data_IF_236251669909
#
_entry.id   IF_236251669909
#
_cell.length_a   1.000
_cell.length_b   1.000
_cell.length_c   1.000
_cell.angle_alpha   90.00
_cell.angle_beta   90.00
_cell.angle_gamma   90.00
#
_symmetry.space_group_name_H-M   'P 1'
#
loop_
_entity.id
_entity.type
_entity.pdbx_description
1 polymer ?
#
# COMPACT_ATOMS: atom_id res chain seq x y z
N UNK A 1 -17.27 -5.56 23.72
CA UNK A 1 -16.70 -4.28 22.55
C UNK A 1 -15.05 -4.42 22.74
N UNK A 2 -14.23 -4.94 21.75
CA UNK A 2 -13.01 -5.51 21.57
C UNK A 2 -12.47 -3.71 21.50
N UNK A 3 -11.91 -3.19 22.01
CA UNK A 3 -10.90 -2.26 21.75
C UNK A 3 -10.24 -2.81 20.42
N UNK A 4 -10.42 -1.96 19.07
CA UNK A 4 -9.05 -2.34 18.00
C UNK A 4 -7.90 -1.87 18.10
N UNK A 5 -6.98 -2.81 18.96
CA UNK A 5 -5.74 -2.54 19.63
C UNK A 5 -5.18 -3.49 18.54
N UNK A 6 -4.33 -2.83 17.57
CA UNK A 6 -3.37 -3.96 16.72
C UNK A 6 -1.92 -3.65 17.82
N UNK A 7 -1.44 -4.40 17.73
CA UNK A 7 0.08 -5.15 17.75
C UNK A 7 1.33 -4.58 17.02
N UNK A 8 2.49 -3.88 17.50
CA UNK A 8 3.60 -3.33 17.11
C UNK A 8 4.34 -4.09 18.01
N UNK A 9 5.68 -4.86 17.51
CA UNK A 9 6.54 -5.68 17.70
C UNK A 9 7.90 -4.79 17.94
N UNK A 10 8.58 -4.15 18.59
CA UNK A 10 9.58 -3.82 18.99
C UNK A 10 10.55 -4.93 18.68
N UNK A 11 11.69 -4.62 17.93
CA UNK A 11 12.75 -5.74 17.69
C UNK A 11 14.09 -5.02 18.57
N UNK A 12 13.79 -3.96 19.03
CA UNK A 12 15.14 -3.53 20.15
C UNK A 12 14.50 -4.15 21.75
N UNK A 13 13.70 -3.52 21.82
CA UNK A 13 12.82 -4.46 23.32
C UNK A 13 12.53 -5.57 23.49
N UNK A 14 12.41 -6.29 22.09
CA UNK A 14 11.67 -7.87 22.06
C UNK A 14 10.35 -7.76 22.57
N UNK A 15 9.54 -6.56 22.26
CA UNK A 15 8.66 -6.37 22.80
C UNK A 15 7.24 -6.28 22.14
N UNK A 16 5.76 -6.55 23.04
CA UNK A 16 4.45 -6.53 21.60
C UNK A 16 4.20 -5.48 22.63
N UNK A 17 4.00 -4.05 22.04
CA UNK A 17 3.22 -2.92 21.94
C UNK A 17 2.10 -3.13 21.45
N UNK A 18 0.66 -3.02 22.23
CA UNK A 18 -0.40 -2.36 21.47
C UNK A 18 -0.77 -1.07 20.66
N UNK A 19 -0.36 -1.20 19.67
CA UNK A 19 -0.41 0.14 19.01
C UNK A 19 -2.13 0.27 18.19
N UNK A 20 -2.38 1.91 18.00
CA UNK A 20 -3.60 1.84 17.58
C UNK A 20 -3.25 2.09 16.01
N UNK A 21 -1.86 1.94 15.73
CA UNK A 21 -1.44 2.41 14.40
C UNK A 21 -1.06 1.14 13.60
N UNK A 22 -1.49 0.88 12.42
CA UNK A 22 -1.11 -0.09 11.66
C UNK A 22 -0.78 1.26 10.21
N UNK A 23 0.58 0.36 10.00
CA UNK A 23 1.31 1.07 8.58
C UNK A 23 0.47 1.64 7.42
N UNK A 24 -0.91 1.28 7.44
CA UNK A 24 -1.89 1.94 6.53
C UNK A 24 -3.15 2.64 7.55
N UNK A 25 -2.96 2.81 9.07
CA UNK A 25 -3.61 3.65 9.91
C UNK A 25 -3.75 5.40 9.27
N UNK A 26 -4.98 5.19 8.76
CA UNK A 26 -5.59 6.89 9.25
C UNK A 26 -5.04 7.33 10.43
N UNK A 27 -4.20 8.35 10.60
CA UNK A 27 -4.30 9.05 11.53
C UNK A 27 -5.43 10.30 11.91
N UNK A 28 -6.33 10.47 13.33
CA UNK A 28 -7.04 11.05 13.04
C UNK A 28 -6.48 12.65 13.14
N UNK A 29 -7.19 13.78 12.22
CA UNK A 29 -6.82 15.15 12.38
C UNK A 29 -6.33 15.51 13.60
N UNK A 30 -7.37 15.04 14.63
CA UNK A 30 -7.04 15.28 16.14
C UNK A 30 -5.67 15.19 16.47
N UNK A 31 -5.46 13.28 16.34
CA UNK A 31 -4.01 13.06 16.38
C UNK A 31 -3.00 13.45 15.85
N UNK A 32 -2.99 14.01 14.99
CA UNK A 32 -2.33 14.66 14.32
C UNK A 32 -1.56 16.15 14.20
N UNK A 33 -2.88 16.92 14.56
CA UNK A 33 -2.81 18.02 15.13
C UNK A 33 -2.07 18.37 16.60
N UNK A 34 -2.77 17.11 17.58
CA UNK A 34 -2.20 17.08 18.74
C UNK A 34 -0.62 16.82 19.43
N UNK A 35 -0.12 15.89 17.97
CA UNK A 35 1.61 15.39 17.83
C UNK A 35 2.79 15.64 16.93
N UNK A 36 1.49 16.60 15.88
CA UNK A 36 2.75 17.24 14.47
C UNK A 36 3.13 18.89 15.75
N UNK A 37 4.38 19.25 16.13
CA UNK A 37 5.31 20.24 16.05
C UNK A 37 4.66 21.50 14.82
N UNK A 38 4.02 21.13 13.75
CA UNK A 38 3.99 21.88 12.86
C UNK A 38 2.07 22.09 12.51
N UNK A 39 1.96 23.41 12.00
CA UNK A 39 0.71 23.11 11.26
C UNK A 39 0.78 22.46 10.19
N UNK A 40 -0.02 21.85 9.75
CA UNK A 40 -0.33 21.38 8.37
C UNK A 40 -1.70 21.97 7.71
N UNK A 41 -1.34 22.58 6.71
CA UNK A 41 -2.52 22.62 5.85
C UNK A 41 -3.31 21.78 5.17
N UNK A 42 -4.38 21.04 5.62
CA UNK A 42 -4.91 19.81 5.49
C UNK A 42 -6.34 20.32 4.55
N UNK A 43 -5.92 19.79 3.64
CA UNK A 43 -7.40 19.73 2.94
C UNK A 43 -8.58 18.92 3.72
N UNK A 44 -9.42 20.31 3.73
CA UNK A 44 -11.06 19.67 4.47
C UNK A 44 -12.30 19.58 3.34
N UNK A 45 -12.98 19.07 3.57
CA UNK A 45 -14.08 18.56 2.79
C UNK A 45 -14.80 19.54 3.18
N UNK A 46 -16.28 19.67 2.31
CA UNK A 46 -17.21 20.56 3.03
C UNK A 46 -18.33 20.58 3.95
N UNK A 47 -17.86 19.44 4.99
CA UNK A 47 -18.18 19.11 6.32
C UNK A 47 -17.25 19.84 7.15
N UNK A 48 -15.94 20.49 6.84
CA UNK A 48 -14.33 20.97 7.24
C UNK A 48 -14.25 19.85 7.66
N UNK A 49 -14.43 18.41 7.10
CA UNK A 49 -13.69 17.31 8.05
C UNK A 49 -12.10 16.79 6.98
N UNK A 50 -10.91 16.38 7.84
CA UNK A 50 -9.88 16.25 7.19
C UNK A 50 -10.44 14.99 6.97
N UNK A 51 -9.46 14.61 5.05
CA UNK A 51 -9.45 14.25 4.16
C UNK A 51 -9.07 12.62 4.17
N UNK A 52 -7.57 12.65 4.61
CA UNK A 52 -6.81 11.64 4.86
C UNK A 52 -5.31 12.09 5.56
N UNK A 53 -4.57 11.23 6.15
CA UNK A 53 -2.93 11.33 6.74
C UNK A 53 -2.65 10.08 6.91
N UNK A 54 -1.36 9.85 6.33
CA UNK A 54 -0.98 8.31 6.61
C UNK A 54 0.67 8.41 7.20
N UNK A 55 1.15 7.79 8.43
CA UNK A 55 2.42 8.58 8.67
C UNK A 55 3.30 7.20 8.76
N UNK A 56 4.35 7.56 8.39
CA UNK A 56 5.72 6.74 7.68
C UNK A 56 5.66 5.92 9.18
N UNK A 57 6.48 4.43 8.88
CA UNK A 57 6.61 3.49 9.74
C UNK A 57 7.33 4.75 11.05
N UNK A 58 8.52 5.37 11.11
CA UNK A 58 9.39 5.45 11.72
C UNK A 58 8.70 7.00 12.23
N UNK A 59 7.17 7.28 11.48
CA UNK A 59 6.62 8.15 12.20
C UNK A 59 7.32 10.18 12.10
N UNK A 60 8.12 9.82 10.94
CA UNK A 60 8.96 11.09 10.88
C UNK A 60 7.87 11.65 9.48
N UNK A 61 7.76 10.65 8.67
CA UNK A 61 7.09 11.39 7.73
C UNK A 61 5.36 11.42 7.23
N UNK A 62 4.43 12.53 6.95
CA UNK A 62 3.21 12.33 6.34
C UNK A 62 2.97 12.28 5.12
N UNK A 63 1.98 11.42 5.07
CA UNK A 63 0.96 11.88 3.20
C UNK A 63 -0.05 11.98 3.47
N UNK A 64 -0.50 12.88 2.69
CA UNK A 64 -1.69 13.83 3.06
C UNK A 64 -2.24 14.60 2.05
N UNK A 65 -3.66 15.03 1.94
CA UNK A 65 -4.27 15.71 1.03
C UNK A 65 -4.27 16.80 1.76
N UNK A 66 -3.19 18.44 0.76
CA UNK A 66 -3.20 19.53 0.95
C UNK A 66 -4.35 20.57 0.71
N UNK A 67 -3.98 21.49 1.36
CA UNK A 67 -5.03 22.86 1.44
C UNK A 67 -4.39 23.12 -0.37
N UNK A 68 -5.21 23.60 -1.40
CA UNK A 68 -4.67 23.86 -2.81
C UNK A 68 -4.18 24.97 -2.72
N UNK A 69 -2.61 25.24 -3.26
CA UNK A 69 -1.73 26.62 -3.36
C UNK A 69 -2.86 27.47 -4.36
N UNK A 70 -2.49 28.59 -4.22
CA UNK A 70 -3.22 29.79 -5.06
C UNK A 70 -3.31 29.67 -6.62
N UNK A 71 -1.88 28.89 -6.82
CA UNK A 71 -1.54 28.72 -8.20
C UNK A 71 -1.66 26.57 -8.52
N UNK A 72 -1.79 26.35 -7.83
CA UNK A 72 -2.60 24.86 -8.15
C UNK A 72 -3.26 24.42 -9.23
N UNK A 73 -2.94 24.53 -10.27
CA UNK A 73 -2.73 24.00 -11.88
C UNK A 73 -4.09 22.57 -12.03
N UNK A 74 -4.03 21.81 -11.37
CA UNK A 74 -4.99 20.69 -11.67
C UNK A 74 -6.36 20.72 -10.63
N UNK A 75 -7.44 19.76 -11.66
CA UNK A 75 -8.17 19.49 -10.58
C UNK A 75 -8.02 18.57 -9.48
N UNK A 76 -8.97 18.89 -8.53
CA UNK A 76 -8.96 18.12 -7.23
C UNK A 76 -7.06 19.10 -5.94
N UNK A 77 -7.00 18.12 -4.94
CA UNK A 77 -6.15 18.56 -3.96
C UNK A 77 -4.79 18.26 -4.10
N UNK A 78 -3.78 18.89 -4.03
CA UNK A 78 -2.47 18.31 -4.12
C UNK A 78 -2.38 17.23 -3.08
N UNK A 79 -1.77 15.97 -3.56
CA UNK A 79 -0.90 15.42 -2.67
C UNK A 79 0.58 15.75 -2.39
N UNK A 80 0.49 15.51 -0.97
CA UNK A 80 1.65 16.51 0.16
C UNK A 80 2.10 14.85 0.89
N UNK A 81 3.87 15.36 0.86
CA UNK A 81 4.58 14.88 1.79
C UNK A 81 5.18 15.82 2.87
N UNK A 82 5.21 15.68 4.07
CA UNK A 82 5.99 16.62 5.09
C UNK A 82 6.79 15.53 5.79
N UNK A 83 8.03 16.11 6.11
CA UNK A 83 9.24 15.75 7.45
C UNK A 83 8.53 16.32 9.18
N UNK A 84 8.16 15.40 9.75
CA UNK A 84 7.23 16.30 10.74
C UNK A 84 8.03 17.21 11.72
N UNK A 85 9.59 16.62 11.11
CA UNK A 85 10.60 17.47 12.52
C UNK A 85 10.97 18.72 11.35
N UNK A 86 11.44 18.25 10.59
CA UNK A 86 12.28 19.73 9.85
C UNK A 86 10.59 20.70 9.37
N UNK A 87 9.79 19.93 8.80
CA UNK A 87 8.72 20.76 8.34
C UNK A 87 8.61 21.51 6.70
N UNK A 88 9.46 21.12 6.18
CA UNK A 88 9.16 21.25 4.44
C UNK A 88 8.39 20.08 3.84
N UNK A 89 7.85 20.80 3.31
CA UNK A 89 6.64 19.72 1.75
C UNK A 89 7.08 19.66 0.49
N UNK A 90 6.73 18.38 0.30
CA UNK A 90 6.84 18.16 -1.02
C UNK A 90 5.51 18.07 -1.54
N UNK A 91 5.40 18.64 -2.51
CA UNK A 91 3.45 18.40 -3.55
C UNK A 91 3.95 17.77 -4.22
N UNK A 92 2.78 16.32 -5.03
CA UNK A 92 2.71 16.04 -5.93
C UNK A 92 2.63 17.18 -6.77
N UNK A 93 3.28 16.95 -8.34
CA UNK A 93 3.17 18.28 -9.24
C UNK A 93 2.23 16.97 -10.23
N UNK A 94 2.31 15.90 -10.39
CA UNK A 94 1.08 14.93 -11.11
C UNK A 94 0.30 14.31 -10.99
N UNK A 95 0.10 14.35 -9.47
CA UNK A 95 -1.08 13.72 -9.15
C UNK A 95 -2.27 14.21 -8.12
N UNK A 96 -3.05 14.27 -7.95
CA UNK A 96 -4.31 15.12 -7.32
C UNK A 96 -5.29 14.24 -6.31
N UNK A 97 -5.80 14.60 -5.48
CA UNK A 97 -6.62 13.79 -4.40
C UNK A 97 -8.00 14.33 -5.18
N UNK A 98 -9.13 13.49 -5.59
CA UNK A 98 -10.16 14.15 -6.22
C UNK A 98 -11.36 13.82 -5.46
N UNK A 99 -11.56 13.23 -4.26
CA UNK A 99 -12.46 12.84 -3.41
C UNK A 99 -12.05 13.14 -1.77
N UNK A 100 -12.39 13.34 -0.99
CA UNK A 100 -11.78 13.89 0.19
C UNK A 100 -12.90 13.25 1.41
N UNK A 101 -14.12 12.46 0.96
CA UNK A 101 -15.29 11.82 2.00
C UNK A 101 -15.06 10.79 2.01
N UNK A 102 -13.68 9.59 0.94
CA UNK A 102 -14.22 8.60 1.13
C UNK A 102 -12.93 7.88 0.84
N UNK A 103 -11.79 7.35 1.84
CA UNK A 103 -10.73 7.44 1.95
C UNK A 103 -10.68 5.36 1.73
N UNK A 104 -11.61 4.63 2.60
CA UNK A 104 -11.16 3.50 2.09
C UNK A 104 -11.29 2.21 0.85
N UNK A 105 -11.57 3.57 -0.07
CA UNK A 105 -11.49 3.21 -1.31
C UNK A 105 -10.63 3.34 -2.06
N UNK A 106 -10.76 4.91 -1.98
CA UNK A 106 -10.49 6.13 -3.06
C UNK A 106 -8.93 5.82 -2.48
N UNK A 107 -8.04 5.98 -1.41
CA UNK A 107 -6.82 5.46 -0.91
C UNK A 107 -6.14 5.08 -0.90
N UNK A 108 -5.09 4.54 -0.69
CA UNK A 108 -4.29 3.35 0.11
C UNK A 108 -2.85 4.11 -0.17
N UNK A 109 -2.39 3.78 0.82
CA UNK A 109 -1.04 4.45 1.10
C UNK A 109 -0.02 3.30 1.60
N UNK A 110 0.93 2.79 1.16
CA UNK A 110 1.60 1.14 1.77
C UNK A 110 3.55 1.99 1.96
N UNK A 111 3.58 2.39 2.93
CA UNK A 111 4.77 2.34 3.46
C UNK A 111 6.20 1.26 3.41
N UNK A 112 7.24 1.39 2.46
CA UNK A 112 8.57 0.60 3.03
C UNK A 112 8.51 0.49 4.91
N UNK A 113 8.86 -0.41 5.43
CA UNK A 113 9.69 -0.52 6.72
C UNK A 113 11.06 0.71 6.77
N UNK A 114 11.39 0.91 6.22
CA UNK A 114 12.38 1.76 6.21
C UNK A 114 12.53 3.60 5.62
N UNK A 115 10.53 3.24 6.25
CA UNK A 115 9.82 4.80 5.71
C UNK A 115 11.11 5.86 4.62
N UNK A 116 11.84 4.72 3.43
CA UNK A 116 12.22 5.76 2.09
C UNK A 116 11.82 5.74 0.75
N UNK A 117 10.31 4.97 0.63
CA UNK A 117 9.45 5.09 -0.15
C UNK A 117 8.26 4.53 0.62
N UNK A 118 7.04 5.12 -0.37
CA UNK A 118 5.88 4.32 -0.55
C UNK A 118 4.99 4.41 -1.55
N UNK A 119 3.89 3.34 -1.75
CA UNK A 119 3.09 3.93 -2.92
C UNK A 119 1.71 4.19 -2.82
N UNK A 120 1.14 4.84 -2.93
CA UNK A 120 -0.34 5.29 -3.18
C UNK A 120 -1.20 5.34 -4.34
N UNK A 121 -2.16 4.95 -3.80
CA UNK A 121 -3.45 4.47 -4.70
C UNK A 121 -4.46 6.13 -4.61
N UNK A 122 -4.44 6.53 -5.54
CA UNK A 122 -5.48 7.61 -5.74
C UNK A 122 -6.89 7.29 -6.90
N UNK A 123 -8.07 8.05 -6.64
CA UNK A 123 -8.80 7.58 -7.58
C UNK A 123 -9.02 8.93 -8.26
N UNK A 124 -8.80 9.04 -10.02
CA UNK A 124 -9.37 10.13 -10.91
C UNK A 124 -10.95 10.75 -10.54
N UNK A 125 -11.49 12.32 -10.98
CA UNK A 125 -12.45 12.53 -11.49
C UNK A 125 -13.10 11.45 -12.30
N UNK A 126 -12.52 10.68 -13.21
CA UNK A 126 -13.23 10.08 -13.73
C UNK A 126 -13.61 8.58 -13.28
N UNK A 127 -13.08 8.02 -12.31
CA UNK A 127 -13.18 7.12 -11.36
C UNK A 127 -12.31 5.56 -11.70
N UNK A 128 -11.20 6.53 -12.48
CA UNK A 128 -10.41 5.68 -13.10
C UNK A 128 -9.16 5.59 -11.52
N UNK A 129 -8.86 3.86 -11.31
CA UNK A 129 -7.58 4.46 -10.47
C UNK A 129 -6.12 4.24 -10.62
N UNK A 130 -5.06 4.82 -9.94
CA UNK A 130 -4.17 5.03 -10.43
C UNK A 130 -3.34 4.63 -9.55
N UNK A 131 -1.92 3.56 -9.03
CA UNK A 131 -0.97 3.63 -8.44
C UNK A 131 0.41 4.61 -8.55
N UNK A 132 0.80 5.39 -7.80
CA UNK A 132 1.80 6.03 -7.64
C UNK A 132 3.22 5.26 -7.07
N UNK A 133 4.17 5.45 -7.40
CA UNK A 133 5.56 4.82 -6.61
C UNK A 133 6.52 5.99 -6.28
N UNK A 134 6.82 6.30 -4.81
CA UNK A 134 7.00 7.41 -4.54
C UNK A 134 8.46 7.49 -3.56
N UNK A 135 9.16 8.19 -4.03
CA UNK A 135 10.79 8.00 -3.22
C UNK A 135 11.36 9.41 -3.19
N UNK A 136 12.85 9.54 -3.16
CA UNK A 136 13.46 10.68 -2.96
C UNK A 136 13.21 11.54 -1.81
N UNK A 137 12.10 12.07 -1.67
CA UNK A 137 11.76 12.79 -0.57
C UNK A 137 12.80 12.43 1.12
N UNK A 138 13.29 10.90 1.28
CA UNK A 138 13.97 10.86 2.43
C UNK A 138 15.27 11.39 2.86
N UNK A 139 16.01 11.76 1.62
CA UNK A 139 17.00 12.32 1.12
C UNK A 139 17.05 13.97 1.30
N UNK A 140 15.99 14.47 0.47
CA UNK A 140 15.72 16.00 0.66
C UNK A 140 14.60 16.32 0.30
N UNK A 141 13.98 16.48 1.28
CA UNK A 141 13.13 16.95 1.53
C UNK A 141 12.37 18.34 0.84
N UNK A 142 12.96 18.90 -0.25
CA UNK A 142 12.87 19.50 -1.54
C UNK A 142 12.39 19.23 -2.68
N UNK A 143 12.70 17.64 -3.13
CA UNK A 143 12.02 16.91 -4.23
C UNK A 143 11.44 15.28 -3.88
N UNK A 144 10.78 15.28 -4.64
CA UNK A 144 10.47 14.09 -4.37
C UNK A 144 9.64 13.31 -6.01
N UNK A 145 10.32 12.08 -6.26
CA UNK A 145 9.97 11.57 -7.33
C UNK A 145 8.62 10.51 -7.31
N UNK A 146 7.94 10.77 -8.09
CA UNK A 146 6.31 10.33 -8.38
C UNK A 146 6.52 9.45 -9.73
N UNK A 147 6.15 8.45 -9.95
CA UNK A 147 6.36 7.13 -10.45
C UNK A 147 5.03 6.67 -10.69
N UNK A 148 4.24 6.86 -11.72
CA UNK A 148 2.86 6.33 -11.82
C UNK A 148 2.89 4.83 -12.50
N UNK A 149 2.29 3.40 -11.91
CA UNK A 149 2.49 2.42 -12.16
C UNK A 149 1.14 1.93 -12.32
N UNK A 150 0.94 2.08 -14.34
CA UNK A 150 0.27 1.78 -14.81
C UNK A 150 0.48 1.02 -15.98
N UNK A 151 1.16 0.91 -16.90
CA UNK A 151 1.77 0.16 -18.14
C UNK A 151 3.22 0.04 -17.88
N UNK A 152 3.73 -0.91 -17.20
CA UNK A 152 5.07 -1.33 -16.72
C UNK A 152 5.71 -2.19 -18.01
N UNK A 153 6.75 -2.18 -18.47
CA UNK A 153 7.96 -3.57 -19.29
C UNK A 153 8.18 -4.24 -18.41
N UNK A 154 8.05 -5.88 -18.05
CA UNK A 154 8.66 -6.10 -17.52
C UNK A 154 8.76 -7.41 -17.90
N UNK A 155 10.36 -8.15 -18.19
CA UNK A 155 10.61 -9.45 -18.90
C UNK A 155 10.05 -9.42 -19.86
N UNK A 156 9.70 -8.62 -20.72
CA UNK A 156 9.79 -8.46 -22.59
C UNK A 156 7.87 -8.38 -22.13
N UNK A 157 7.45 -8.50 -21.17
CA UNK A 157 5.93 -8.32 -21.40
C UNK A 157 5.55 -6.79 -20.50
N UNK A 158 4.34 -6.62 -21.59
CA UNK A 158 4.10 -5.26 -20.94
C UNK A 158 2.55 -5.24 -20.25
N UNK A 159 2.64 -5.08 -18.97
CA UNK A 159 1.77 -5.33 -17.54
C UNK A 159 0.51 -4.01 -17.37
N UNK A 160 -0.54 -4.52 -17.68
CA UNK A 160 -1.81 -3.43 -17.34
C UNK A 160 -1.67 -3.76 -15.76
N UNK A 161 -1.37 -2.62 -14.65
CA UNK A 161 -1.45 -3.01 -13.38
C UNK A 161 -2.47 -2.59 -13.05
N UNK A 162 -3.61 -3.51 -12.55
CA UNK A 162 -4.95 -3.78 -11.90
C UNK A 162 -4.81 -3.46 -10.27
N UNK A 163 -6.00 -2.73 -9.48
CA UNK A 163 -5.56 -1.32 -8.69
C UNK A 163 -6.00 -2.44 -7.48
N UNK A 164 -5.57 -4.04 -7.57
CA UNK A 164 -6.22 -4.37 -6.45
C UNK A 164 -5.09 -4.55 -5.30
N UNK A 165 -4.13 -4.97 -5.51
CA UNK A 165 -3.21 -4.38 -4.30
C UNK A 165 -1.69 -4.19 -4.76
N UNK A 166 -0.89 -3.55 -4.04
CA UNK A 166 0.63 -3.00 -3.94
C UNK A 166 0.92 -3.43 -3.03
N UNK A 167 2.03 -4.00 -2.73
CA UNK A 167 2.96 -4.32 -1.44
C UNK A 167 4.56 -3.94 -1.51
N UNK A 168 5.19 -3.26 -0.95
CA UNK A 168 6.60 -2.46 -1.09
C UNK A 168 7.17 -3.15 0.03
N UNK A 169 8.33 -3.66 -1.08
CA UNK A 169 9.85 -4.68 0.10
C UNK A 169 9.82 -3.46 1.32
N UNK A 170 10.61 -4.19 2.18
CA UNK A 170 11.10 -3.55 3.23
C UNK A 170 11.83 -2.05 3.03
N UNK A 171 13.03 -2.28 1.69
CA UNK A 171 14.05 -1.73 1.83
C UNK A 171 13.28 -0.59 0.39
N UNK A 172 12.10 -0.54 0.53
CA UNK A 172 11.58 0.36 -0.81
C UNK A 172 11.33 0.06 -2.06
N UNK A 173 12.36 -0.92 -2.34
CA UNK A 173 13.26 -1.14 -3.71
C UNK A 173 12.42 -1.86 -4.68
N UNK A 174 11.53 -3.04 -4.25
CA UNK A 174 10.55 -4.15 -5.13
C UNK A 174 9.36 -3.83 -4.36
N UNK A 175 8.31 -3.79 -5.73
CA UNK A 175 6.93 -3.54 -5.41
C UNK A 175 6.54 -4.98 -5.88
N UNK A 176 5.66 -5.98 -5.05
CA UNK A 176 4.82 -6.83 -6.05
C UNK A 176 3.38 -6.13 -6.06
N UNK A 177 3.32 -6.55 -7.18
CA UNK A 177 1.73 -5.72 -8.42
C UNK A 177 0.84 -7.13 -8.10
N UNK A 178 -0.12 -6.37 -8.93
CA UNK A 178 -0.90 -7.19 -9.85
C UNK A 178 -1.29 -6.75 -11.20
N UNK A 179 -1.76 -7.22 -12.11
CA UNK A 179 -2.50 -6.99 -13.65
C UNK A 179 -2.36 -7.65 -14.70
N UNK A 180 -2.83 -7.21 -16.06
CA UNK A 180 -2.83 -8.18 -16.75
C UNK A 180 -1.79 -8.34 -17.61
N UNK A 181 -1.50 -9.26 -18.54
CA UNK A 181 -0.64 -9.15 -19.90
C UNK A 181 -1.49 -8.37 -21.01
N UNK A 182 -0.22 -7.32 -21.82
CA UNK A 182 -1.00 -6.72 -22.72
C UNK A 182 -0.94 -7.74 -24.04
N UNK A 183 -2.53 -7.93 -24.81
CA UNK A 183 -2.85 -8.41 -25.71
C UNK A 183 -3.31 -10.03 -25.00
N UNK A 184 -3.64 -10.64 -24.21
CA UNK A 184 -4.15 -11.49 -23.70
C UNK A 184 -5.52 -11.59 -24.04
N UNK A 185 -6.23 -12.34 -24.66
CA UNK A 185 -7.29 -12.42 -25.11
C UNK A 185 -8.80 -12.81 -23.72
N UNK A 186 -8.06 -13.38 -23.03
CA UNK A 186 -8.73 -13.75 -21.60
C UNK A 186 -8.11 -13.30 -20.65
N UNK A 187 -8.80 -12.11 -19.90
CA UNK A 187 -7.80 -11.21 -19.25
C UNK A 187 -7.40 -12.44 -17.49
N UNK A 188 -6.09 -12.75 -17.81
CA UNK A 188 -5.40 -13.22 -16.75
C UNK A 188 -4.93 -12.12 -15.57
N UNK A 189 -5.46 -12.68 -14.37
CA UNK A 189 -4.75 -11.76 -12.97
C UNK A 189 -3.08 -12.52 -13.32
N UNK A 190 -2.00 -11.36 -13.17
CA UNK A 190 -0.67 -12.14 -12.96
C UNK A 190 -0.22 -11.14 -11.39
N UNK A 191 0.66 -12.10 -11.34
CA UNK A 191 1.68 -11.97 -9.53
C UNK A 191 2.86 -11.14 -10.21
N UNK A 192 3.75 -9.68 -10.03
CA UNK A 192 4.43 -9.20 -10.83
C UNK A 192 5.36 -8.66 -9.64
N UNK A 193 6.46 -9.16 -9.65
CA UNK A 193 7.77 -7.81 -8.74
C UNK A 193 8.11 -6.85 -9.73
N UNK A 194 7.88 -5.48 -9.56
CA UNK A 194 8.17 -4.50 -10.56
C UNK A 194 9.49 -3.76 -9.55
N UNK A 195 11.11 -3.81 -10.06
CA UNK A 195 12.27 -3.19 -9.43
C UNK A 195 12.23 -1.92 -9.87
N UNK A 196 12.37 -1.14 -8.42
CA UNK A 196 12.77 0.66 -8.52
C UNK A 196 13.79 0.55 -9.44
N UNK A 197 14.85 0.42 -9.44
CA UNK A 197 16.61 0.36 -10.11
C UNK A 197 16.47 -0.03 -11.38
N UNK A 198 15.52 -0.98 -11.79
CA UNK A 198 15.55 -1.62 -13.09
C UNK A 198 14.22 -1.82 -13.49
N UNK A 199 13.54 -0.91 -13.84
CA UNK A 199 11.89 -1.30 -14.13
C UNK A 199 11.75 -2.41 -14.91
N UNK A 200 13.01 -2.60 -16.00
CA UNK A 200 13.08 -3.56 -17.31
C UNK A 200 12.96 -5.08 -16.14
N UNK A 201 13.87 -4.84 -15.71
CA UNK A 201 14.20 -6.53 -14.74
C UNK A 201 13.32 -6.88 -13.76
N UNK A 202 12.03 -6.38 -14.14
CA UNK A 202 10.78 -7.11 -13.17
C UNK A 202 10.79 -8.61 -13.20
N UNK A 203 9.84 -8.71 -12.56
CA UNK A 203 9.79 -10.89 -12.54
C UNK A 203 8.67 -10.77 -12.70
N UNK A 204 8.48 -11.72 -12.94
CA UNK A 204 6.89 -12.78 -13.38
C UNK A 204 6.66 -13.63 -12.63
N UNK A 205 6.02 -13.87 -11.84
CA UNK A 205 5.89 -14.83 -10.71
C UNK A 205 4.45 -15.85 -11.24
N UNK A 206 5.05 -16.86 -11.99
CA UNK A 206 3.96 -18.16 -12.05
C UNK A 206 3.65 -18.54 -10.89
N UNK A 207 2.02 -18.35 -10.91
CA UNK A 207 1.51 -18.80 -9.77
C UNK A 207 0.63 -19.59 -10.54
N UNK A 208 -0.05 -20.90 -9.83
CA UNK A 208 -0.73 -21.79 -10.20
C UNK A 208 -2.22 -21.49 -10.40
N UNK A 209 -2.58 -20.46 -9.32
CA UNK A 209 -4.25 -19.81 -9.70
C UNK A 209 -4.38 -18.70 -10.39
N UNK A 210 -3.85 -18.65 -11.92
CA UNK A 210 -4.10 -17.79 -12.76
C UNK A 210 -5.40 -16.69 -12.34
N UNK A 211 -6.33 -16.66 -12.08
CA UNK A 211 -7.87 -16.56 -12.02
C UNK A 211 -8.40 -15.50 -10.91
N UNK A 212 -7.39 -15.76 -9.73
CA UNK A 212 -8.24 -15.08 -8.39
C UNK A 212 -7.44 -14.94 -6.95
N UNK A 213 -6.45 -14.04 -7.56
CA UNK A 213 -5.52 -13.47 -5.93
C UNK A 213 -6.41 -12.27 -5.38
N UNK A 214 -6.26 -12.25 -4.52
CA UNK A 214 -7.43 -11.01 -3.49
C UNK A 214 -6.21 -10.96 -2.78
N UNK A 215 -4.94 -10.94 -2.23
CA UNK A 215 -4.03 -10.27 -1.63
C UNK A 215 -2.99 -10.74 -2.04
N UNK A 216 -1.42 -9.86 -2.17
CA UNK A 216 -0.15 -10.44 -1.90
C UNK A 216 0.70 -9.25 -1.48
N UNK A 217 1.88 -9.86 -0.81
CA UNK A 217 2.74 -9.04 0.17
C UNK A 217 3.66 -9.92 0.25
N UNK A 218 5.43 -8.98 0.58
CA UNK A 218 6.48 -9.30 0.83
C UNK A 218 6.90 -9.86 2.38
N UNK A 219 6.96 -11.16 2.47
CA UNK A 219 7.54 -11.50 3.80
C UNK A 219 8.30 -9.92 4.54
N UNK A 220 8.19 -10.08 5.53
CA UNK A 220 9.27 -9.05 6.71
C UNK A 220 10.51 -8.48 6.22
N UNK A 221 11.34 -9.79 5.93
CA UNK A 221 12.46 -10.38 5.21
C UNK A 221 13.02 -9.80 3.62
N UNK A 222 11.48 -9.80 3.09
CA UNK A 222 11.60 -9.82 1.51
C UNK A 222 12.46 -10.75 0.74
N UNK A 223 12.48 -11.85 1.57
CA UNK A 223 12.75 -13.01 0.99
C UNK A 223 11.57 -13.74 -0.02
N UNK A 224 10.51 -13.61 0.34
CA UNK A 224 9.35 -14.19 0.01
C UNK A 224 8.17 -13.49 -0.36
N UNK A 225 7.33 -13.77 -1.18
CA UNK A 225 5.76 -13.24 -1.03
C UNK A 225 4.59 -14.21 -0.64
N UNK A 226 4.48 -13.23 0.32
CA UNK A 226 2.67 -14.56 0.67
C UNK A 226 1.89 -13.82 -0.28
N UNK A 227 0.87 -14.40 -1.01
CA UNK A 227 -0.12 -14.55 -1.46
C UNK A 227 -1.66 -15.60 -1.06
N UNK A 228 -3.15 -14.47 -1.47
CA UNK A 228 -4.02 -15.71 -0.80
C UNK A 228 -4.52 -15.82 -2.55
N UNK A 229 -4.87 -16.74 -3.39
CA UNK A 229 -5.01 -17.53 -4.85
C UNK A 229 -6.56 -18.64 -3.72
N UNK A 230 -6.70 -19.47 -5.59
CA UNK A 230 -8.16 -20.00 -4.85
C UNK A 230 -7.69 -21.39 -3.93
N UNK A 231 -6.56 -21.95 -4.19
CA UNK A 231 -6.03 -23.06 -3.05
C UNK A 231 -5.63 -22.64 -2.05
N UNK A 232 -5.50 -21.46 -1.39
CA UNK A 232 -4.85 -20.98 -0.09
C UNK A 232 -4.23 -19.82 0.16
N UNK A 233 -3.73 -19.35 0.98
CA UNK A 233 -2.70 -18.49 1.86
C UNK A 233 -1.28 -19.76 1.45
N UNK A 234 -0.87 -18.97 0.21
CA UNK A 234 0.53 -19.73 -0.43
C UNK A 234 1.66 -18.40 -0.05
N UNK A 235 3.04 -19.31 0.16
CA UNK A 235 4.05 -18.65 0.19
C UNK A 235 5.15 -19.05 -1.31
N UNK A 236 5.42 -18.14 -1.73
CA UNK A 236 6.34 -18.26 -2.80
C UNK A 236 7.86 -17.57 -2.45
N UNK A 237 8.78 -18.83 -2.76
CA UNK A 237 10.18 -17.84 -2.31
C UNK A 237 10.64 -17.26 -3.96
N UNK A 238 11.37 -16.42 -3.38
CA UNK A 238 12.04 -15.43 -4.52
C UNK A 238 12.97 -16.14 -5.44
N UNK A 239 13.95 -16.48 -4.53
CA UNK A 239 15.70 -17.20 -4.74
C UNK A 239 15.08 -18.66 -5.61
N UNK A 240 14.09 -19.42 -5.08
CA UNK A 240 14.00 -20.53 -5.73
C UNK A 240 12.65 -20.70 -6.98
N UNK A 241 11.80 -19.81 -6.74
CA UNK A 241 10.81 -19.82 -6.99
C UNK A 241 9.74 -20.95 -7.15
N UNK A 242 9.96 -21.84 -5.47
CA UNK A 242 8.79 -22.49 -5.31
C UNK A 242 7.61 -21.82 -4.69
N UNK A 243 6.25 -22.37 -4.82
CA UNK A 243 5.78 -22.44 -4.17
C UNK A 243 5.05 -23.12 -2.73
N UNK A 244 4.71 -23.17 -1.55
CA UNK A 244 4.15 -23.64 -0.66
C UNK A 244 2.99 -23.07 -0.01
N UNK A 245 2.02 -24.73 0.21
CA UNK A 245 0.18 -23.91 0.63
C UNK A 245 0.65 -24.22 1.74
N UNK A 246 0.93 -23.03 2.67
CA UNK A 246 0.60 -22.54 3.90
C UNK A 246 -1.08 -23.02 4.66
N UNK A 247 -1.96 -22.56 4.45
CA UNK A 247 -2.83 -23.05 4.75
C UNK A 247 -4.60 -22.96 3.84
N UNK A 248 -4.79 -24.04 3.30
CA UNK A 248 -6.23 -24.10 2.26
C UNK A 248 -6.98 -23.50 2.69
N UNK A 249 -7.25 -23.07 4.06
CA UNK A 249 -8.64 -23.12 4.31
C UNK A 249 -8.75 -20.86 4.20
N UNK A 250 -7.69 -20.10 4.16
CA UNK A 250 -7.42 -19.13 3.91
C UNK A 250 -7.14 -18.82 2.18
N UNK A 251 -8.81 -18.36 1.43
CA UNK A 251 -8.61 -18.97 0.32
C UNK A 251 -9.66 -17.53 -0.52
N UNK A 252 -9.57 -17.18 -1.85
CA UNK A 252 -10.15 -16.53 -2.52
C UNK A 252 -11.49 -16.90 -2.66
N UNK A 253 -12.07 -18.37 -2.82
CA UNK A 253 -13.39 -18.65 -2.94
C UNK A 253 -14.27 -17.88 -2.05
N UNK A 254 -14.02 -17.26 -0.81
CA UNK A 254 -15.01 -17.10 -0.09
C UNK A 254 -14.37 -15.78 0.98
N UNK A 255 -13.35 -15.59 0.85
CA UNK A 255 -13.14 -14.25 1.12
C UNK A 255 -13.05 -12.71 -0.27
N UNK A 256 -13.37 -12.00 0.43
CA UNK A 256 -13.38 -10.72 -0.68
C UNK A 256 -12.48 -9.91 -0.51
N UNK A 257 -12.30 -9.67 1.26
CA UNK A 257 -11.23 -8.79 1.29
C UNK A 257 -9.90 -9.21 1.88
N UNK A 258 -8.64 -8.43 2.36
CA UNK A 258 -7.69 -9.45 2.63
C UNK A 258 -6.91 -8.16 3.07
N UNK A 259 -6.43 -8.13 4.27
CA UNK A 259 -4.91 -7.36 4.89
C UNK A 259 -4.51 -7.93 5.33
N UNK A 260 -2.80 -8.47 5.34
CA UNK A 260 -1.90 -8.56 6.18
C UNK A 260 -1.10 -7.69 7.21
N UNK A 261 -1.09 -8.25 8.23
CA UNK A 261 -0.47 -7.93 9.33
C UNK A 261 1.09 -7.32 8.86
N UNK A 262 1.29 -6.24 9.47
CA UNK A 262 2.94 -5.79 9.37
C UNK A 262 3.83 -6.09 9.64
N UNK A 263 4.01 -7.06 10.47
CA UNK A 263 4.80 -8.39 11.14
C UNK A 263 4.67 -9.50 10.02
N UNK A 264 3.61 -9.58 9.40
CA UNK A 264 3.03 -10.59 8.40
C UNK A 264 2.32 -12.26 9.32
N UNK A 265 2.44 -11.69 10.89
CA UNK A 265 1.90 -12.92 11.50
C UNK A 265 0.74 -13.41 11.53
N UNK A 266 -0.05 -12.43 11.09
CA UNK A 266 -1.49 -12.12 11.53
C UNK A 266 -1.87 -11.90 9.83
N UNK A 267 -3.62 -12.42 9.28
CA UNK A 267 -4.34 -12.40 8.20
C UNK A 267 -5.73 -11.40 8.52
N UNK A 268 -6.18 -10.69 8.36
CA UNK A 268 -7.52 -10.23 8.36
C UNK A 268 -8.37 -10.77 6.82
N UNK A 269 -9.28 -11.83 7.04
CA UNK A 269 -10.45 -11.59 5.36
C UNK A 269 -11.28 -10.91 5.98
N UNK A 270 -12.33 -10.51 5.14
CA UNK A 270 -13.28 -10.04 5.04
C UNK A 270 -14.55 -10.70 4.37
N UNK A 271 -15.19 -10.83 4.73
CA UNK A 271 -16.66 -11.52 3.60
C UNK A 271 -17.63 -10.26 4.03
N UNK A 272 -17.60 -9.19 2.60
CA UNK A 272 -18.56 -8.40 3.11
C UNK A 272 -19.65 -8.82 2.18
N UNK A 273 -20.25 -9.83 1.53
CA UNK A 273 -21.55 -10.33 1.51
C UNK A 273 -22.33 -10.94 2.67
N UNK A 274 -21.59 -10.79 3.86
CA UNK A 274 -22.27 -11.72 5.07
C UNK A 274 -21.70 -10.26 5.97
N UNK A 275 -21.18 -9.81 5.95
CA UNK A 275 -20.45 -8.90 7.00
C UNK A 275 -19.59 -9.19 8.20
N UNK A 276 -19.03 -10.36 7.62
CA UNK A 276 -18.07 -11.26 8.71
C UNK A 276 -16.88 -10.67 8.59
N UNK A 277 -15.80 -10.84 9.51
CA UNK A 277 -14.63 -10.57 9.34
C UNK A 277 -13.82 -11.68 10.36
N UNK A 278 -12.82 -12.37 9.54
CA UNK A 278 -11.77 -13.01 10.27
C UNK A 278 -10.64 -12.19 10.44
N UNK A 279 -9.92 -13.34 11.81
CA UNK A 279 -8.31 -13.01 12.29
C UNK A 279 -7.70 -14.10 12.16
N UNK A 280 -6.89 -14.80 11.30
CA UNK A 280 -6.29 -15.91 11.57
C UNK A 280 -4.47 -15.48 11.14
N UNK A 281 -3.86 -16.73 12.53
CA UNK A 281 -2.25 -16.62 12.16
C UNK A 281 -2.00 -16.91 11.09
N UNK A 282 -0.76 -16.04 9.98
CA UNK A 282 -0.23 -16.88 9.40
C UNK A 282 0.99 -18.01 9.94
N UNK A 283 0.77 -19.02 9.67
CA UNK A 283 1.95 -20.13 9.96
C UNK A 283 3.24 -19.84 9.70
N UNK A 284 4.05 -20.40 10.70
CA UNK A 284 5.50 -19.54 10.56
C UNK A 284 6.04 -21.50 9.39
N UNK A 285 6.19 -20.58 8.37
CA UNK A 285 6.80 -21.87 7.96
C UNK A 285 8.28 -22.55 8.29
#
# INVERSE_FOLDING_TARGET
MLEDSWYTYDLEQMSLTTTNFWPQSYISSRELRANAPLSLNLAVDYQAQISFSFLSPNQQYVVYAAQRPENWGLSGWPLAITNLQTGPTVFATTTSVHNLAHFDSSYRVNWSANSSAFTVKTTSPYAADYVYYVTGFAENMQEASFTRLQELSVADHTLFVSDTFASLSSNGRRIVLTGNLGGDVQPRKWLFIWDADNSIQGQLIEVADQYDFIAAAFTSDSSSILYIGENGLIKYELETGKSTILNSEINSTWAERVWFSPDMRYVALLVESRGEMYIAEVPSS
#
